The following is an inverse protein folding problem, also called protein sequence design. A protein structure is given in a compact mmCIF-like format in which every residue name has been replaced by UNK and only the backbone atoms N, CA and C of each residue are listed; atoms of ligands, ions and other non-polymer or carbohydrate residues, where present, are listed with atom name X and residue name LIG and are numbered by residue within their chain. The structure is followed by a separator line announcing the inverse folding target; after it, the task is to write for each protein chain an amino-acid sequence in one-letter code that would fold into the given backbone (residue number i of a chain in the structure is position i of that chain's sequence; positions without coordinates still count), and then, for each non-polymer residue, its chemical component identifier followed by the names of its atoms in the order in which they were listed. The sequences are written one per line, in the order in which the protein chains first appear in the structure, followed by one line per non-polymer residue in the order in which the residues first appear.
data_IF_636480838596
#
_entry.id   IF_636480838596
#
_cell.length_a   1.000
_cell.length_b   1.000
_cell.length_c   1.000
_cell.angle_alpha   90.00
_cell.angle_beta   90.00
_cell.angle_gamma   90.00
#
_symmetry.space_group_name_H-M   'P 1'
#
loop_
_entity.id
_entity.type
_entity.pdbx_description
1 polymer ?
#
# COMPACT_ATOMS: atom_id res chain seq x y z
N UNK A 1 -23.53 3.17 4.70
CA UNK A 1 -21.92 3.02 4.79
C UNK A 1 -21.49 2.06 4.48
N UNK A 2 -21.25 1.16 3.23
CA UNK A 2 -20.87 0.10 2.54
C UNK A 2 -19.51 0.40 3.57
N UNK A 3 -19.49 -1.06 4.44
CA UNK A 3 -17.58 -0.96 4.62
C UNK A 3 -16.83 -1.26 3.74
N UNK A 4 -16.07 -0.33 2.80
CA UNK A 4 -14.49 -0.66 2.11
C UNK A 4 -14.09 -2.30 2.96
N UNK A 5 -14.60 -3.37 2.17
CA UNK A 5 -13.70 -4.11 3.24
C UNK A 5 -12.24 -4.53 2.89
N UNK A 6 -11.56 -3.69 3.93
CA UNK A 6 -10.00 -4.24 3.88
C UNK A 6 -10.11 -5.50 3.84
N UNK A 7 -8.95 -5.99 3.00
CA UNK A 7 -7.79 -7.54 3.06
C UNK A 7 -7.30 -7.09 3.88
N UNK A 8 -7.52 -8.10 5.25
CA UNK A 8 -6.67 -7.86 6.25
C UNK A 8 -5.72 -9.17 5.70
N UNK A 9 -4.62 -8.43 5.60
CA UNK A 9 -2.67 -9.57 5.56
C UNK A 9 -1.94 -9.55 6.47
N UNK A 10 -1.46 -11.03 6.92
CA UNK A 10 -0.78 -11.37 7.67
C UNK A 10 0.42 -12.19 7.18
N UNK A 11 1.38 -12.32 7.00
CA UNK A 11 2.56 -13.30 6.14
C UNK A 11 3.76 -12.78 6.87
N UNK A 12 4.70 -13.56 6.78
CA UNK A 12 6.60 -13.51 7.63
C UNK A 12 7.07 -12.81 6.52
N UNK A 13 6.37 -13.08 4.95
CA UNK A 13 6.86 -12.78 4.10
C UNK A 13 6.88 -11.01 3.65
N UNK A 14 6.30 -10.18 4.56
CA UNK A 14 5.68 -9.05 3.98
C UNK A 14 6.32 -8.36 5.45
N UNK A 15 7.39 -8.25 5.67
CA UNK A 15 7.53 -7.54 7.52
C UNK A 15 8.25 -6.36 6.61
N UNK A 16 8.67 -5.75 7.37
CA UNK A 16 9.75 -4.66 7.40
C UNK A 16 10.93 -4.59 6.80
N UNK A 17 11.20 -4.22 5.65
CA UNK A 17 12.10 -4.36 5.31
C UNK A 17 13.21 -2.65 5.78
N UNK A 18 14.66 -2.92 5.80
CA UNK A 18 15.75 -2.42 6.18
C UNK A 18 15.52 -1.38 5.52
N UNK A 19 16.12 -0.20 6.44
CA UNK A 19 15.36 1.19 6.04
C UNK A 19 14.62 1.64 5.49
N UNK A 20 13.20 0.91 5.34
CA UNK A 20 11.99 1.47 5.40
C UNK A 20 11.70 2.58 6.10
N UNK A 21 12.10 3.15 7.76
CA UNK A 21 12.43 3.92 8.47
C UNK A 21 12.43 5.30 8.15
N UNK A 22 13.76 5.18 6.81
CA UNK A 22 14.11 6.64 6.12
C UNK A 22 12.85 6.89 5.24
N UNK A 23 12.18 6.10 4.61
CA UNK A 23 11.02 6.41 3.48
C UNK A 23 9.75 6.76 4.22
N UNK A 24 9.49 6.75 5.73
CA UNK A 24 8.03 6.88 5.84
C UNK A 24 7.91 8.26 6.12
N UNK A 25 6.78 9.10 5.31
CA UNK A 25 6.41 10.20 5.67
C UNK A 25 5.97 10.57 6.94
N UNK A 26 5.29 9.28 7.65
CA UNK A 26 4.74 9.34 9.32
C UNK A 26 5.33 8.10 9.79
N UNK A 27 5.96 8.17 11.05
CA UNK A 27 6.47 7.16 12.00
C UNK A 27 5.33 6.53 11.82
N UNK A 28 5.61 4.69 11.49
CA UNK A 28 5.14 3.60 12.22
C UNK A 28 4.24 3.26 11.25
N UNK A 29 4.06 3.93 9.42
CA UNK A 29 3.24 3.55 8.55
C UNK A 29 3.71 2.59 7.17
N UNK A 30 4.70 1.26 8.28
CA UNK A 30 4.99 0.50 7.03
C UNK A 30 4.07 -0.23 6.28
N UNK A 31 4.92 -0.95 5.72
CA UNK A 31 3.94 -1.49 3.93
C UNK A 31 4.61 -1.78 2.81
N UNK A 32 6.16 -1.56 2.82
CA UNK A 32 6.97 -1.53 1.52
C UNK A 32 7.05 -3.02 1.13
N UNK A 33 7.10 -3.78 1.90
CA UNK A 33 7.23 -5.22 1.47
C UNK A 33 5.84 -5.76 0.49
N UNK A 34 4.94 -5.45 1.32
CA UNK A 34 3.31 -5.56 0.22
C UNK A 34 3.44 -4.56 -0.91
N UNK A 35 3.78 -3.62 -0.63
CA UNK A 35 3.92 -2.44 -2.28
C UNK A 35 4.71 -3.32 -3.53
N UNK A 36 5.97 -3.75 -3.01
CA UNK A 36 6.75 -3.87 -3.73
C UNK A 36 6.15 -5.61 -4.40
N UNK A 37 5.80 -6.15 -3.27
CA UNK A 37 5.21 -7.67 -3.77
C UNK A 37 3.73 -7.48 -4.56
N UNK A 38 2.98 -6.44 -4.57
CA UNK A 38 1.67 -6.22 -5.21
C UNK A 38 2.18 -5.77 -6.67
N UNK A 39 3.25 -4.52 -6.54
CA UNK A 39 3.56 -4.11 -7.93
C UNK A 39 3.95 -5.33 -8.78
N UNK A 40 5.00 -6.54 -7.99
CA UNK A 40 5.62 -7.38 -9.05
C UNK A 40 4.71 -8.23 -9.27
N UNK A 41 3.59 -8.73 -8.32
CA UNK A 41 2.58 -9.70 -9.14
C UNK A 41 1.25 -8.81 -10.04
N UNK A 42 1.08 -7.43 -10.10
CA UNK A 42 0.37 -7.12 -10.89
C UNK A 42 0.93 -6.83 -12.03
N UNK A 43 2.20 -6.58 -12.24
CA UNK A 43 3.08 -6.35 -13.48
C UNK A 43 3.07 -7.84 -14.55
N UNK A 44 3.13 -8.90 -13.85
CA UNK A 44 3.19 -10.05 -13.78
C UNK A 44 1.48 -10.32 -14.77
N UNK A 45 0.38 -10.19 -14.15
CA UNK A 45 -0.49 -10.35 -14.77
C UNK A 45 -1.00 -9.21 -16.00
N UNK A 46 -0.08 -8.43 -16.14
CA UNK A 46 -0.19 -7.35 -17.40
C UNK A 46 -0.81 -6.05 -17.13
N UNK A 47 -1.31 -5.79 -15.87
CA UNK A 47 -1.25 -4.45 -15.12
C UNK A 47 -0.16 -3.37 -15.70
N UNK A 48 -0.31 -1.89 -15.48
CA UNK A 48 0.33 -1.11 -15.77
C UNK A 48 0.60 -0.31 -14.33
N UNK A 49 1.82 -0.80 -13.50
CA UNK A 49 2.23 -0.58 -12.10
C UNK A 49 3.24 -0.04 -11.80
N UNK A 50 3.73 1.71 -12.63
CA UNK A 50 5.29 2.36 -12.89
C UNK A 50 5.27 2.65 -11.85
N UNK A 51 4.70 2.74 -10.34
CA UNK A 51 5.83 3.07 -9.12
C UNK A 51 4.69 2.81 -8.20
N UNK A 52 5.09 2.96 -6.76
CA UNK A 52 4.97 2.65 -5.49
C UNK A 52 5.15 4.06 -4.50
N UNK A 53 5.11 4.45 -3.95
CA UNK A 53 4.90 5.68 -3.24
C UNK A 53 4.31 5.74 -0.85
N UNK A 54 5.37 6.11 -0.60
CA UNK A 54 4.95 6.08 0.96
C UNK A 54 3.94 7.79 0.92
N UNK A 55 3.21 7.16 1.66
CA UNK A 55 2.31 8.38 2.00
C UNK A 55 2.45 9.09 3.53
N UNK A 56 1.46 9.64 3.40
CA UNK A 56 1.31 10.38 5.42
C UNK A 56 0.26 9.74 5.46
N UNK A 57 0.08 8.91 5.07
CA UNK A 57 -1.44 7.34 5.60
C UNK A 57 -0.84 6.31 5.23
N UNK A 58 0.28 6.09 4.70
CA UNK A 58 0.32 4.81 4.28
C UNK A 58 0.92 4.28 2.71
N UNK A 59 0.94 3.50 2.30
CA UNK A 59 1.70 3.38 0.48
C UNK A 59 0.96 3.43 -0.17
N UNK A 60 0.90 3.44 -1.47
CA UNK A 60 -0.17 3.85 -2.31
C UNK A 60 0.98 3.09 -3.68
N UNK A 61 0.30 2.34 -4.32
CA UNK A 61 0.25 1.36 -5.57
C UNK A 61 -0.05 1.69 -6.39
N UNK A 62 0.47 2.58 -7.25
CA UNK A 62 -0.43 3.21 -8.60
C UNK A 62 -0.85 1.95 -9.84
N UNK A 63 -2.19 2.46 -10.59
CA UNK A 63 -2.41 1.24 -11.35
C UNK A 63 -3.11 2.23 -12.40
N UNK A 64 -2.06 2.38 -13.18
CA UNK A 64 -2.71 3.05 -14.86
C UNK A 64 -3.25 2.23 -15.72
N UNK A 65 -3.65 3.29 -16.77
CA UNK A 65 -4.34 2.64 -17.93
C UNK A 65 -6.16 2.16 -17.46
N UNK A 66 -6.52 2.59 -16.42
CA UNK A 66 -8.06 2.17 -16.45
C UNK A 66 -8.82 3.70 -16.42
N UNK A 67 -8.81 4.44 -17.44
CA UNK A 67 -9.60 5.05 -17.23
C UNK A 67 -9.49 6.52 -16.25
N UNK A 68 -9.28 6.30 -15.18
CA UNK A 68 -9.69 6.97 -14.00
C UNK A 68 -8.47 6.59 -13.28
N UNK A 69 -7.87 7.34 -12.09
CA UNK A 69 -7.04 7.02 -10.85
C UNK A 69 -7.58 5.79 -9.93
N UNK A 70 -6.35 4.66 -10.06
CA UNK A 70 -6.66 3.83 -9.20
C UNK A 70 -5.50 3.26 -8.48
N UNK A 71 -5.55 2.58 -7.62
CA UNK A 71 -4.52 2.14 -7.31
C UNK A 71 -5.02 1.02 -5.97
N UNK A 72 -3.79 0.34 -5.13
CA UNK A 72 -4.00 -0.27 -4.16
C UNK A 72 -3.45 0.37 -2.58
N UNK A 73 -4.32 1.24 -1.42
CA UNK A 73 -3.65 1.58 -0.43
C UNK A 73 -3.55 0.36 0.61
N UNK A 74 -2.09 0.42 1.16
CA UNK A 74 -2.16 -0.49 2.02
C UNK A 74 -1.37 0.43 3.39
N UNK A 75 -2.18 0.22 4.16
CA UNK A 75 -1.72 0.52 6.02
C UNK A 75 -1.30 -0.60 6.81
N UNK A 76 -0.21 -0.48 7.13
CA UNK A 76 0.86 -1.50 7.76
C UNK A 76 0.66 -0.70 9.31
N UNK A 77 0.78 -1.51 10.47
CA UNK A 77 0.91 -0.88 11.79
C UNK A 77 2.20 -2.42 12.14
N UNK A 78 3.29 -2.02 12.75
CA UNK A 78 3.97 -2.97 13.37
C UNK A 78 2.68 -3.85 14.70
N UNK A 79 3.59 -4.98 14.90
CA UNK A 79 2.42 -5.41 15.78
C UNK A 79 3.92 -5.74 17.20
N UNK A 80 3.57 -5.50 18.03
CA UNK A 80 4.24 -5.12 19.36
C UNK A 80 5.61 -4.95 18.71
N UNK A 81 6.72 -5.55 19.41
CA UNK A 81 7.51 -4.81 19.35
C UNK A 81 8.84 -6.03 18.32
N UNK A 82 7.68 -6.58 17.54
CA UNK A 82 7.98 -7.66 16.23
C UNK A 82 7.83 -6.70 15.02
N UNK A 83 8.82 -7.52 13.98
CA UNK A 83 9.03 -7.03 12.56
C UNK A 83 7.95 -7.51 11.66
N UNK A 84 6.97 -7.84 12.23
CA UNK A 84 5.42 -8.89 11.89
C UNK A 84 4.35 -7.75 12.01
N UNK A 85 3.65 -7.61 10.55
CA UNK A 85 2.98 -6.26 10.35
C UNK A 85 1.52 -6.81 10.13
N UNK A 86 0.83 -6.03 11.07
CA UNK A 86 -0.72 -5.97 11.01
C UNK A 86 -1.28 -5.05 9.43
N UNK A 87 -1.52 -5.77 8.03
CA UNK A 87 -1.66 -5.20 6.84
C UNK A 87 -3.01 -5.10 6.72
N UNK A 88 -3.58 -3.77 6.28
CA UNK A 88 -5.24 -3.49 5.74
C UNK A 88 -4.74 -3.10 4.67
N UNK A 89 -5.33 -3.63 3.10
CA UNK A 89 -5.07 -3.28 2.11
C UNK A 89 -6.61 -2.91 1.23
N UNK A 90 -6.61 -2.39 0.27
CA UNK A 90 -8.03 -1.79 -0.15
C UNK A 90 -7.38 -0.82 -1.68
N UNK A 91 -8.50 -1.02 -1.94
CA UNK A 91 -8.48 -0.23 -3.75
C UNK A 91 -8.83 0.60 -3.42
N UNK A 92 -7.86 2.13 -3.58
CA UNK A 92 -8.74 3.10 -3.67
C UNK A 92 -8.70 4.04 -5.09
N UNK A 93 -10.19 4.75 -5.85
CA UNK A 93 -10.41 5.43 -6.53
C UNK A 93 -10.59 6.76 -6.17
N UNK A 94 -9.51 7.61 -5.64
CA UNK A 94 -9.44 9.08 -5.45
C UNK A 94 -10.02 10.05 -6.78
N UNK A 95 -11.67 10.48 -5.53
CA UNK A 95 -12.19 11.22 -7.12
C UNK A 95 -11.09 12.34 -6.92
N UNK A 96 -11.24 13.09 -8.44
CA UNK A 96 -10.30 14.47 -8.72
C UNK A 96 -10.57 15.19 -7.96
N UNK A 97 -11.32 15.67 -7.13
CA UNK A 97 -11.92 16.64 -6.60
C UNK A 97 -11.53 16.72 -5.20
N UNK A 98 -10.61 17.31 -4.66
CA UNK A 98 -10.08 17.94 -3.66
C UNK A 98 -9.20 18.91 -3.36
N UNK A 99 -8.92 19.64 -4.46
CA UNK A 99 -8.32 21.11 -4.22
C UNK A 99 -9.06 21.78 -5.64
N UNK A 100 -9.96 22.51 -5.58
CA UNK A 100 -10.57 23.54 -5.79
C UNK A 100 -11.07 25.15 -5.14
#
# INVERSE_FOLDING_TARGET
MDAQPFLHVRSAGLRILPGEDQELVNEGTYGKACALYLQAQLMAQGYAVPFFTCEDWGWWVEIQGLGRVCGIGIYGRALDDSEDLDLCVTVLTPSASRWA
#
